data_IF_443531054767
#
_entry.id   IF_443531054767
#
_cell.length_a   1.000
_cell.length_b   1.000
_cell.length_c   1.000
_cell.angle_alpha   90.00
_cell.angle_beta   90.00
_cell.angle_gamma   90.00
#
_symmetry.space_group_name_H-M   'P 1'
#
loop_
_entity.id
_entity.type
_entity.pdbx_description
1 polymer ?
2 non-polymer ?
3 non-polymer ?
4 non-polymer ?
5 water ?
#
# COMPACT_ATOMS: atom_id res chain seq x y z
N UNK A 1 11.55 -12.64 6.01
CA UNK A 1 12.53 -11.55 5.94
C UNK A 1 12.47 -10.91 4.58
N UNK A 2 12.79 -9.63 4.51
CA UNK A 2 12.83 -8.90 3.26
C UNK A 2 14.24 -8.97 2.72
N UNK A 3 14.33 -8.89 1.40
CA UNK A 3 15.58 -9.04 0.68
C UNK A 3 15.85 -7.99 -0.36
N UNK A 4 14.88 -7.11 -0.62
CA UNK A 4 14.99 -6.12 -1.69
C UNK A 4 15.22 -4.71 -1.19
N UNK A 5 16.18 -4.02 -1.79
CA UNK A 5 16.26 -2.58 -1.69
C UNK A 5 15.59 -2.01 -2.97
N UNK A 6 14.30 -1.73 -2.85
CA UNK A 6 13.55 -1.25 -3.98
C UNK A 6 13.98 0.13 -4.38
N UNK A 7 14.12 0.33 -5.67
CA UNK A 7 14.54 1.63 -6.20
C UNK A 7 13.35 2.50 -6.51
N UNK A 8 13.36 3.69 -5.95
CA UNK A 8 12.29 4.69 -6.17
C UNK A 8 12.31 5.16 -7.61
N UNK A 9 11.13 5.55 -8.10
CA UNK A 9 10.96 6.13 -9.45
C UNK A 9 11.85 7.36 -9.62
N UNK A 10 12.58 7.40 -10.74
CA UNK A 10 13.33 8.58 -11.08
C UNK A 10 12.33 9.69 -11.32
N UNK A 11 12.53 10.84 -10.70
CA UNK A 11 11.60 11.95 -10.93
C UNK A 11 10.23 11.80 -10.29
N UNK A 12 10.16 10.97 -9.25
CA UNK A 12 8.92 10.73 -8.51
C UNK A 12 8.30 12.07 -8.14
N UNK A 13 7.01 12.22 -8.38
CA UNK A 13 6.23 13.41 -8.09
C UNK A 13 5.45 13.19 -6.82
N UNK A 14 6.02 13.63 -5.70
CA UNK A 14 5.43 13.40 -4.41
C UNK A 14 4.09 14.10 -4.20
N UNK A 15 3.95 15.34 -4.65
CA UNK A 15 2.70 16.06 -4.41
C UNK A 15 1.53 15.38 -5.21
N UNK A 16 1.80 14.83 -6.39
CA UNK A 16 0.77 14.13 -7.11
C UNK A 16 0.38 12.81 -6.42
N UNK A 17 1.35 12.04 -5.95
CA UNK A 17 1.05 10.78 -5.31
C UNK A 17 0.32 11.00 -3.99
N UNK A 18 0.87 11.90 -3.19
CA UNK A 18 0.32 12.27 -1.88
C UNK A 18 -0.64 13.45 -1.99
N UNK A 19 -1.70 13.22 -2.76
CA UNK A 19 -2.68 14.28 -3.04
C UNK A 19 -3.94 14.18 -2.24
N UNK A 20 -3.98 13.28 -1.27
CA UNK A 20 -5.15 13.05 -0.44
C UNK A 20 -6.17 12.07 -0.97
N UNK A 21 -5.94 11.53 -2.17
CA UNK A 21 -6.87 10.62 -2.81
C UNK A 21 -6.54 9.18 -2.49
N UNK A 22 -7.39 8.31 -2.98
CA UNK A 22 -7.36 6.86 -2.73
C UNK A 22 -6.67 6.08 -3.86
N UNK A 23 -5.88 5.09 -3.47
CA UNK A 23 -5.30 4.11 -4.38
C UNK A 23 -5.83 2.73 -3.99
N UNK A 24 -6.19 1.92 -4.98
CA UNK A 24 -6.65 0.55 -4.78
C UNK A 24 -5.58 -0.42 -5.20
N UNK A 25 -5.36 -1.46 -4.44
CA UNK A 25 -4.49 -2.55 -4.86
C UNK A 25 -5.24 -3.46 -5.81
N UNK A 26 -4.75 -3.57 -7.02
CA UNK A 26 -5.38 -4.46 -7.99
C UNK A 26 -4.66 -5.79 -8.12
N UNK A 27 -3.36 -5.79 -7.84
CA UNK A 27 -2.54 -7.02 -8.01
C UNK A 27 -1.41 -6.92 -7.04
N UNK A 28 -0.95 -8.06 -6.52
CA UNK A 28 0.15 -8.07 -5.54
C UNK A 28 1.04 -9.30 -5.69
N UNK A 29 2.24 -9.18 -5.17
CA UNK A 29 3.22 -10.24 -5.19
C UNK A 29 3.99 -10.20 -3.86
N UNK A 30 3.91 -11.28 -3.12
CA UNK A 30 4.54 -11.48 -1.83
C UNK A 30 5.70 -12.45 -2.09
N UNK A 31 6.97 -12.05 -1.88
CA UNK A 31 8.13 -12.93 -2.15
C UNK A 31 8.23 -14.03 -1.13
N UNK A 32 7.53 -13.89 -0.03
CA UNK A 32 7.31 -15.01 0.88
C UNK A 32 5.84 -15.37 0.76
N UNK A 33 5.43 -16.04 -0.33
CA UNK A 33 4.03 -16.09 -0.77
C UNK A 33 3.01 -16.59 0.25
N UNK A 34 3.42 -17.39 1.23
CA UNK A 34 2.45 -17.84 2.23
C UNK A 34 2.34 -16.98 3.47
N UNK A 35 2.95 -15.79 3.41
CA UNK A 35 2.81 -14.77 4.42
C UNK A 35 1.46 -14.05 4.31
N UNK A 36 0.87 -14.04 3.11
CA UNK A 36 -0.43 -13.41 2.85
C UNK A 36 -1.39 -14.39 2.14
N UNK A 37 -2.70 -14.24 2.34
CA UNK A 37 -3.68 -15.09 1.64
C UNK A 37 -3.64 -14.96 0.10
N UNK A 38 -4.22 -15.93 -0.60
CA UNK A 38 -4.36 -15.89 -2.07
C UNK A 38 -5.57 -15.06 -2.53
N UNK A 39 -6.44 -14.70 -1.58
CA UNK A 39 -7.54 -13.77 -1.81
C UNK A 39 -7.55 -12.64 -0.79
N UNK A 40 -7.54 -11.42 -1.29
CA UNK A 40 -7.43 -10.28 -0.43
C UNK A 40 -7.97 -9.02 -1.05
N UNK A 41 -8.33 -8.04 -0.19
CA UNK A 41 -8.79 -6.66 -0.59
C UNK A 41 -7.97 -5.62 0.17
N UNK A 42 -7.35 -4.64 -0.53
CA UNK A 42 -6.57 -3.61 0.13
C UNK A 42 -6.59 -2.31 -0.63
N UNK A 43 -6.56 -1.22 0.13
CA UNK A 43 -6.59 0.11 -0.47
C UNK A 43 -5.97 1.08 0.53
N UNK A 44 -5.55 2.24 0.06
CA UNK A 44 -4.97 3.25 0.91
C UNK A 44 -5.32 4.63 0.42
N UNK A 45 -5.27 5.59 1.33
CA UNK A 45 -5.22 7.01 0.97
C UNK A 45 -3.83 7.51 1.33
N UNK A 46 -3.36 8.50 0.60
CA UNK A 46 -2.02 9.05 0.82
C UNK A 46 -2.07 10.53 0.61
N UNK A 47 -1.57 11.29 1.55
CA UNK A 47 -1.70 12.75 1.49
C UNK A 47 -0.93 13.45 2.59
N UNK A 48 -0.82 14.77 2.48
CA UNK A 48 -0.28 15.61 3.55
C UNK A 48 -1.45 16.19 4.30
N UNK A 49 -1.44 16.04 5.63
CA UNK A 49 -2.50 16.56 6.47
C UNK A 49 -1.84 17.45 7.50
N UNK A 50 -2.19 18.72 7.47
CA UNK A 50 -1.61 19.73 8.36
C UNK A 50 -0.10 19.61 8.43
N UNK A 51 0.49 19.52 7.26
CA UNK A 51 1.91 19.52 7.08
C UNK A 51 2.60 18.20 7.27
N UNK A 52 1.86 17.16 7.67
CA UNK A 52 2.43 15.85 8.01
C UNK A 52 2.09 14.87 6.91
N UNK A 53 3.08 14.11 6.50
CA UNK A 53 2.91 13.11 5.45
C UNK A 53 2.26 11.87 6.05
N UNK A 54 1.12 11.49 5.48
CA UNK A 54 0.26 10.43 6.01
C UNK A 54 -0.18 9.39 5.00
N UNK A 55 -0.44 8.16 5.49
CA UNK A 55 -1.26 7.19 4.77
C UNK A 55 -2.29 6.62 5.68
N UNK A 56 -3.41 6.26 5.08
CA UNK A 56 -4.51 5.54 5.74
C UNK A 56 -4.65 4.25 5.02
N UNK A 57 -4.66 3.12 5.73
CA UNK A 57 -4.67 1.82 5.11
C UNK A 57 -5.95 1.09 5.45
N UNK A 58 -6.34 0.22 4.54
CA UNK A 58 -7.48 -0.68 4.70
C UNK A 58 -7.12 -2.04 4.15
N UNK A 59 -7.34 -3.05 4.99
CA UNK A 59 -7.18 -4.46 4.64
C UNK A 59 -8.50 -5.18 4.91
N UNK A 60 -8.87 -6.09 4.03
CA UNK A 60 -10.04 -6.97 4.19
C UNK A 60 -9.83 -8.29 3.51
N UNK A 61 -9.95 -9.37 4.27
CA UNK A 61 -9.93 -10.73 3.74
C UNK A 61 -11.35 -11.11 3.39
N UNK A 62 -11.65 -11.26 2.12
CA UNK A 62 -13.03 -11.46 1.68
C UNK A 62 -13.61 -12.80 2.05
N UNK A 63 -12.77 -13.76 2.45
CA UNK A 63 -13.24 -15.05 2.91
C UNK A 63 -13.48 -15.05 4.43
N UNK A 64 -12.53 -14.57 5.21
CA UNK A 64 -12.69 -14.60 6.68
C UNK A 64 -13.44 -13.41 7.25
N UNK A 65 -13.50 -12.34 6.46
CA UNK A 65 -14.00 -11.02 6.85
C UNK A 65 -13.11 -10.28 7.81
N UNK A 66 -11.88 -10.75 8.01
CA UNK A 66 -10.95 -10.01 8.83
C UNK A 66 -10.71 -8.65 8.22
N UNK A 67 -10.93 -7.60 9.04
CA UNK A 67 -10.91 -6.18 8.61
C UNK A 67 -10.02 -5.38 9.51
N UNK A 68 -9.18 -4.50 8.96
CA UNK A 68 -8.50 -3.53 9.80
C UNK A 68 -8.10 -2.33 9.03
N UNK A 69 -8.14 -1.19 9.71
CA UNK A 69 -7.64 0.07 9.22
C UNK A 69 -6.42 0.48 10.01
N UNK A 70 -5.56 1.28 9.37
CA UNK A 70 -4.40 1.86 10.03
C UNK A 70 -4.19 3.28 9.61
N UNK A 71 -3.57 4.07 10.48
CA UNK A 71 -3.10 5.42 10.19
C UNK A 71 -1.61 5.41 10.37
N UNK A 72 -0.91 5.97 9.39
CA UNK A 72 0.52 5.95 9.31
C UNK A 72 1.05 7.38 9.16
N UNK A 73 2.11 7.69 9.87
CA UNK A 73 2.90 8.88 9.72
C UNK A 73 4.20 8.45 9.01
N UNK A 74 4.51 9.09 7.88
CA UNK A 74 5.66 8.70 7.07
C UNK A 74 6.83 9.63 7.26
N UNK A 75 8.00 9.05 7.47
CA UNK A 75 9.25 9.80 7.49
C UNK A 75 10.00 9.55 6.21
N UNK A 76 10.69 10.57 5.73
CA UNK A 76 11.38 10.52 4.45
C UNK A 76 12.77 9.91 4.63
N UNK A 77 13.10 8.90 3.84
CA UNK A 77 14.48 8.41 3.71
C UNK A 77 15.18 8.98 2.49
N UNK A 78 14.44 9.13 1.41
CA UNK A 78 14.91 9.72 0.16
C UNK A 78 13.68 9.89 -0.71
N UNK A 79 13.78 10.59 -1.82
CA UNK A 79 12.56 10.79 -2.59
C UNK A 79 11.98 9.48 -3.09
N UNK A 80 10.73 9.27 -2.70
CA UNK A 80 9.92 8.08 -2.98
C UNK A 80 10.20 6.92 -2.08
N UNK A 81 10.96 7.11 -1.01
CA UNK A 81 11.25 6.05 -0.04
C UNK A 81 11.02 6.54 1.38
N UNK A 82 10.15 5.84 2.09
CA UNK A 82 9.64 6.23 3.39
C UNK A 82 9.68 5.12 4.40
N UNK A 83 9.73 5.50 5.66
CA UNK A 83 9.50 4.59 6.79
C UNK A 83 8.28 5.08 7.52
N UNK A 84 7.32 4.19 7.71
CA UNK A 84 6.02 4.55 8.26
C UNK A 84 5.82 3.76 9.58
N UNK A 85 5.52 4.45 10.68
CA UNK A 85 5.01 3.80 11.90
C UNK A 85 3.47 3.83 11.83
N UNK A 86 2.79 2.73 12.18
CA UNK A 86 1.33 2.61 12.07
C UNK A 86 0.63 2.40 13.40
N UNK A 87 -0.60 2.89 13.50
CA UNK A 87 -1.52 2.59 14.59
C UNK A 87 -2.76 1.99 13.96
N UNK A 88 -3.25 0.90 14.55
CA UNK A 88 -4.48 0.27 14.10
C UNK A 88 -5.60 1.10 14.68
N UNK A 89 -6.61 1.41 13.87
CA UNK A 89 -7.72 2.26 14.24
C UNK A 89 -9.01 1.66 13.74
N UNK A 90 -10.15 2.09 14.29
CA UNK A 90 -11.42 1.87 13.63
C UNK A 90 -11.53 2.87 12.44
N UNK A 91 -12.63 2.76 11.71
CA UNK A 91 -12.75 3.53 10.46
C UNK A 91 -12.86 5.01 10.75
N UNK A 92 -13.18 5.38 12.00
CA UNK A 92 -13.23 6.77 12.39
C UNK A 92 -11.97 7.32 13.03
N UNK A 93 -10.93 6.50 13.08
CA UNK A 93 -9.65 6.91 13.56
C UNK A 93 -9.40 6.71 15.03
N UNK A 94 -10.31 6.03 15.71
CA UNK A 94 -10.09 5.75 17.12
C UNK A 94 -9.09 4.66 17.32
N UNK A 95 -8.13 4.86 18.21
CA UNK A 95 -6.96 3.98 18.29
C UNK A 95 -7.34 2.66 18.95
N UNK A 96 -7.02 1.58 18.26
CA UNK A 96 -7.12 0.23 18.77
C UNK A 96 -5.79 -0.34 19.22
N UNK A 97 -4.72 -0.03 18.49
CA UNK A 97 -3.36 -0.44 18.87
C UNK A 97 -2.45 0.74 18.58
N UNK A 98 -1.81 1.27 19.61
CA UNK A 98 -1.02 2.48 19.50
C UNK A 98 0.27 2.23 18.67
N UNK A 99 0.84 3.32 18.18
CA UNK A 99 2.18 3.29 17.57
C UNK A 99 3.12 2.64 18.57
N UNK A 100 3.93 1.70 18.09
CA UNK A 100 4.91 0.97 18.89
C UNK A 100 6.20 0.90 18.12
N UNK A 101 7.33 1.04 18.80
CA UNK A 101 8.57 0.63 18.18
C UNK A 101 8.53 -0.86 17.83
N UNK A 102 9.13 -1.18 16.70
CA UNK A 102 9.05 -2.50 16.13
C UNK A 102 7.89 -2.65 15.16
N UNK A 103 6.89 -1.75 15.21
CA UNK A 103 5.75 -1.81 14.27
C UNK A 103 5.91 -0.71 13.22
N UNK A 104 6.47 -1.08 12.08
CA UNK A 104 6.67 -0.09 11.01
C UNK A 104 6.73 -0.80 9.70
N UNK A 105 6.54 -0.05 8.62
CA UNK A 105 6.82 -0.58 7.28
C UNK A 105 7.66 0.40 6.48
N UNK A 106 8.50 -0.11 5.60
CA UNK A 106 9.07 0.76 4.58
C UNK A 106 8.11 0.77 3.39
N UNK A 107 8.20 1.84 2.62
CA UNK A 107 7.27 2.07 1.52
C UNK A 107 8.06 2.78 0.45
N UNK A 108 8.17 2.17 -0.72
CA UNK A 108 8.90 2.70 -1.85
C UNK A 108 8.00 2.78 -3.07
N UNK A 109 7.90 3.97 -3.67
CA UNK A 109 7.14 4.14 -4.90
C UNK A 109 8.10 3.95 -6.07
N UNK A 110 8.01 2.77 -6.72
CA UNK A 110 8.89 2.40 -7.81
C UNK A 110 8.52 3.01 -9.15
N UNK A 111 7.23 3.29 -9.29
CA UNK A 111 6.65 3.83 -10.51
C UNK A 111 5.32 4.48 -10.09
N UNK A 112 5.00 5.63 -10.68
CA UNK A 112 3.69 6.23 -10.56
C UNK A 112 3.42 7.18 -11.71
N UNK A 113 2.16 7.21 -12.07
CA UNK A 113 1.60 8.29 -12.91
C UNK A 113 0.33 8.73 -12.24
N UNK A 114 -0.48 9.51 -12.94
CA UNK A 114 -1.70 10.04 -12.33
C UNK A 114 -2.70 8.97 -11.90
N UNK A 115 -2.69 7.83 -12.63
CA UNK A 115 -3.69 6.73 -12.54
C UNK A 115 -3.21 5.42 -11.94
N UNK A 116 -1.92 5.16 -11.96
CA UNK A 116 -1.39 3.84 -11.62
C UNK A 116 -0.08 3.97 -10.89
N UNK A 117 0.30 2.92 -10.18
CA UNK A 117 1.57 2.93 -9.48
C UNK A 117 2.01 1.52 -9.15
N UNK A 118 3.30 1.37 -8.91
CA UNK A 118 3.89 0.14 -8.41
C UNK A 118 4.69 0.48 -7.17
N UNK A 119 4.38 -0.19 -6.07
CA UNK A 119 5.05 0.06 -4.79
C UNK A 119 5.64 -1.24 -4.25
N UNK A 120 6.62 -1.06 -3.36
CA UNK A 120 7.20 -2.12 -2.56
C UNK A 120 7.00 -1.76 -1.08
N UNK A 121 6.68 -2.75 -0.27
CA UNK A 121 6.72 -2.54 1.17
C UNK A 121 7.47 -3.66 1.84
N UNK A 122 8.12 -3.36 2.96
CA UNK A 122 8.63 -4.36 3.88
C UNK A 122 7.98 -4.07 5.23
N UNK A 123 7.01 -4.90 5.62
CA UNK A 123 6.35 -4.80 6.90
C UNK A 123 7.16 -5.46 8.03
N UNK A 124 7.16 -4.78 9.18
CA UNK A 124 7.74 -5.29 10.43
C UNK A 124 6.70 -5.14 11.51
N UNK A 125 6.37 -6.26 12.15
CA UNK A 125 5.26 -6.28 13.10
C UNK A 125 5.63 -7.29 14.16
N UNK A 126 6.20 -6.77 15.24
CA UNK A 126 6.53 -7.60 16.40
C UNK A 126 7.51 -8.68 15.99
N UNK A 127 7.26 -9.90 16.42
CA UNK A 127 8.18 -11.00 16.10
C UNK A 127 7.68 -11.85 14.92
N UNK A 128 6.90 -11.25 14.01
CA UNK A 128 6.45 -11.95 12.82
C UNK A 128 7.60 -11.89 11.81
N UNK A 129 7.65 -12.89 10.92
CA UNK A 129 8.62 -12.98 9.80
C UNK A 129 7.86 -12.72 8.50
N UNK A 130 8.01 -11.50 8.00
CA UNK A 130 7.33 -11.03 6.79
C UNK A 130 8.37 -10.77 5.72
N UNK A 131 7.91 -10.76 4.47
CA UNK A 131 8.75 -10.60 3.29
C UNK A 131 8.35 -9.37 2.44
N UNK A 132 9.05 -9.27 1.34
CA UNK A 132 8.86 -8.19 0.38
C UNK A 132 7.51 -8.30 -0.26
N UNK A 133 6.78 -7.23 -0.29
CA UNK A 133 5.46 -7.20 -0.91
C UNK A 133 5.43 -6.12 -1.99
N UNK A 134 5.10 -6.50 -3.21
CA UNK A 134 4.89 -5.56 -4.29
C UNK A 134 3.43 -5.43 -4.58
N UNK A 135 2.97 -4.24 -4.87
CA UNK A 135 1.56 -4.01 -5.17
C UNK A 135 1.40 -3.05 -6.37
N UNK A 136 0.59 -3.47 -7.33
CA UNK A 136 0.10 -2.61 -8.41
C UNK A 136 -1.13 -1.90 -7.90
N UNK A 137 -1.13 -0.57 -8.06
CA UNK A 137 -2.20 0.30 -7.60
C UNK A 137 -2.87 0.97 -8.76
N UNK A 138 -4.15 1.27 -8.59
CA UNK A 138 -4.84 2.13 -9.57
C UNK A 138 -5.79 3.06 -8.85
N UNK A 139 -6.07 4.23 -9.42
CA UNK A 139 -7.11 5.13 -8.93
C UNK A 139 -8.50 4.59 -9.14
N UNK A 140 -8.67 3.72 -10.12
CA UNK A 140 -9.96 3.10 -10.43
C UNK A 140 -9.88 1.68 -9.95
N UNK A 141 -10.76 1.32 -9.02
CA UNK A 141 -10.71 0.04 -8.38
C UNK A 141 -10.86 -1.16 -9.35
N UNK A 142 -11.41 -0.90 -10.51
CA UNK A 142 -11.67 -1.95 -11.50
C UNK A 142 -10.71 -1.98 -12.69
N UNK A 143 -9.70 -1.13 -12.68
CA UNK A 143 -8.82 -1.00 -13.85
C UNK A 143 -7.89 -2.17 -13.99
N UNK A 144 -7.89 -2.79 -15.15
CA UNK A 144 -6.88 -3.75 -15.51
C UNK A 144 -5.53 -3.05 -15.64
N UNK A 145 -4.45 -3.74 -15.28
CA UNK A 145 -3.13 -3.14 -15.34
C UNK A 145 -2.75 -2.87 -16.78
N UNK A 146 -2.41 -1.62 -17.02
CA UNK A 146 -1.99 -1.17 -18.35
C UNK A 146 -0.52 -1.42 -18.58
N UNK A 147 -0.09 -1.14 -19.81
CA UNK A 147 1.29 -1.35 -20.21
C UNK A 147 2.28 -0.54 -19.44
N UNK A 148 1.98 0.69 -19.06
CA UNK A 148 2.94 1.51 -18.32
C UNK A 148 3.30 0.76 -17.03
N UNK A 149 2.33 0.38 -16.20
CA UNK A 149 2.66 -0.23 -14.94
C UNK A 149 3.23 -1.65 -15.14
N UNK A 150 2.76 -2.42 -16.13
CA UNK A 150 3.31 -3.75 -16.37
C UNK A 150 4.77 -3.65 -16.82
N UNK A 151 5.09 -2.64 -17.62
CA UNK A 151 6.46 -2.41 -17.98
C UNK A 151 7.33 -2.09 -16.77
N UNK A 152 6.79 -1.33 -15.82
CA UNK A 152 7.50 -1.07 -14.59
C UNK A 152 7.76 -2.33 -13.77
N UNK A 153 6.82 -3.26 -13.78
CA UNK A 153 7.00 -4.55 -13.14
C UNK A 153 8.18 -5.28 -13.78
N UNK A 154 8.21 -5.29 -15.10
CA UNK A 154 9.35 -5.88 -15.80
C UNK A 154 10.67 -5.19 -15.48
N UNK A 155 10.65 -3.88 -15.36
CA UNK A 155 11.86 -3.08 -15.14
C UNK A 155 12.41 -3.34 -13.74
N UNK A 156 11.56 -3.82 -12.82
CA UNK A 156 11.94 -4.24 -11.48
C UNK A 156 12.44 -5.67 -11.46
N UNK A 157 12.57 -6.28 -12.65
CA UNK A 157 12.94 -7.65 -12.83
C UNK A 157 11.98 -8.64 -12.16
N UNK A 158 10.69 -8.33 -12.28
CA UNK A 158 9.59 -9.17 -11.86
C UNK A 158 8.70 -9.54 -13.04
N UNK A 159 7.88 -10.55 -12.85
CA UNK A 159 7.00 -11.06 -13.89
C UNK A 159 5.57 -10.81 -13.45
N UNK A 160 4.88 -9.97 -14.19
CA UNK A 160 3.51 -9.60 -13.84
C UNK A 160 2.60 -10.83 -13.80
N UNK A 161 2.89 -11.84 -14.61
CA UNK A 161 2.11 -13.08 -14.60
C UNK A 161 2.07 -13.77 -13.25
N UNK A 162 3.03 -13.49 -12.37
CA UNK A 162 3.05 -14.09 -11.06
C UNK A 162 2.23 -13.31 -10.04
N UNK A 163 1.87 -12.06 -10.37
CA UNK A 163 1.11 -11.24 -9.42
C UNK A 163 -0.29 -11.80 -9.30
N UNK A 164 -0.86 -11.73 -8.11
CA UNK A 164 -2.22 -12.24 -7.84
C UNK A 164 -3.17 -11.05 -7.90
N UNK A 165 -4.28 -11.19 -8.60
CA UNK A 165 -5.28 -10.17 -8.76
C UNK A 165 -6.22 -10.17 -7.58
N UNK A 166 -6.73 -8.98 -7.23
CA UNK A 166 -7.79 -8.83 -6.20
C UNK A 166 -9.17 -8.70 -6.82
N UNK A 167 -9.26 -8.76 -8.14
CA UNK A 167 -10.50 -8.36 -8.85
C UNK A 167 -11.67 -9.32 -8.74
N UNK A 168 -11.43 -10.59 -8.41
CA UNK A 168 -12.54 -11.53 -8.34
C UNK A 168 -12.99 -11.76 -6.92
N UNK A 169 -12.67 -10.81 -6.04
CA UNK A 169 -13.09 -10.90 -4.63
C UNK A 169 -14.30 -10.05 -4.22
N UNK A 170 -14.96 -9.40 -5.16
CA UNK A 170 -16.10 -8.51 -4.90
C UNK A 170 -15.76 -7.40 -3.89
N UNK A 171 -14.52 -6.91 -3.93
CA UNK A 171 -14.05 -5.90 -2.98
C UNK A 171 -14.92 -4.64 -3.04
N UNK A 172 -15.36 -4.15 -1.86
CA UNK A 172 -16.04 -2.84 -1.74
C UNK A 172 -15.32 -2.05 -0.63
N UNK A 173 -15.13 -0.76 -0.90
CA UNK A 173 -14.27 0.10 -0.11
C UNK A 173 -15.01 1.33 0.39
N UNK A 174 -14.62 1.78 1.59
CA UNK A 174 -15.15 2.99 2.16
C UNK A 174 -14.12 4.08 1.88
N UNK A 175 -14.23 4.73 0.72
CA UNK A 175 -13.31 5.82 0.38
C UNK A 175 -13.38 6.98 1.33
N UNK A 176 -14.55 7.21 1.88
CA UNK A 176 -14.73 8.35 2.74
C UNK A 176 -13.95 8.18 4.02
N UNK A 177 -13.97 6.97 4.59
CA UNK A 177 -13.19 6.72 5.78
C UNK A 177 -11.71 6.81 5.45
N UNK A 178 -11.25 6.28 4.33
CA UNK A 178 -9.83 6.41 4.00
C UNK A 178 -9.37 7.84 3.93
N UNK A 179 -10.12 8.70 3.26
CA UNK A 179 -9.76 10.12 3.14
C UNK A 179 -9.78 10.79 4.51
N UNK A 180 -10.80 10.54 5.33
CA UNK A 180 -10.85 11.22 6.62
C UNK A 180 -9.74 10.74 7.57
N UNK A 181 -9.36 9.48 7.44
CA UNK A 181 -8.32 8.91 8.32
C UNK A 181 -6.99 9.58 8.12
N UNK A 182 -6.72 10.19 6.97
CA UNK A 182 -5.48 10.92 6.81
C UNK A 182 -5.27 11.98 7.90
N UNK A 183 -6.34 12.51 8.46
CA UNK A 183 -6.23 13.58 9.44
C UNK A 183 -6.06 13.11 10.87
N UNK A 184 -6.08 11.80 11.07
CA UNK A 184 -6.26 11.22 12.41
C UNK A 184 -4.95 10.74 12.99
#
# INVERSE_FOLDING_TARGET
ACTKNAIAQTGFNKDKYFNGDVWYVTDYLDLEPDDVPKRYCAALAAGTASGKLKEALYHYDPKTQDTFYDVSELQVESLGKYTANFKKVDKNGNVKVAVTAGNYYTFTVMYADDSSALIHTCLHKGNKDLGDLYAVLNRNKDAAAGDKVKSAVSAATLEFSKFISTKENNCAYDNDSLKSLLTK
#
